data_IF_370273976266
#
_entry.id   IF_370273976266
#
_cell.length_a   1.000
_cell.length_b   1.000
_cell.length_c   1.000
_cell.angle_alpha   90.00
_cell.angle_beta   90.00
_cell.angle_gamma   90.00
#
_symmetry.space_group_name_H-M   'P 1'
#
loop_
_entity.id
_entity.type
_entity.pdbx_description
1 polymer ?
#
# COMPACT_ATOMS: atom_id res chain seq x y z
N UNK A 1 36.19 -7.16 42.27
CA UNK A 1 35.29 -8.18 41.88
C UNK A 1 34.09 -7.33 40.89
N UNK A 2 34.25 -6.91 39.40
CA UNK A 2 32.99 -6.16 38.81
C UNK A 2 32.45 -7.46 38.16
N UNK A 3 31.24 -7.17 38.56
CA UNK A 3 29.97 -7.69 37.70
C UNK A 3 29.84 -7.20 36.10
N UNK A 4 29.71 -8.22 35.00
CA UNK A 4 29.45 -7.52 33.81
C UNK A 4 28.22 -8.05 33.66
N UNK A 5 27.14 -7.06 34.23
CA UNK A 5 25.89 -7.60 33.47
C UNK A 5 25.56 -8.02 32.00
N UNK A 6 25.20 -8.95 31.32
CA UNK A 6 25.36 -9.32 30.55
C UNK A 6 23.67 -8.54 29.71
N UNK A 7 23.48 -7.77 29.17
CA UNK A 7 22.59 -6.99 28.71
C UNK A 7 22.02 -8.03 27.67
N UNK A 8 21.40 -9.18 27.32
CA UNK A 8 21.17 -9.45 26.53
C UNK A 8 19.78 -8.75 25.19
N UNK A 9 20.83 -8.34 24.04
CA UNK A 9 20.59 -7.17 23.59
C UNK A 9 19.29 -8.48 22.69
N UNK A 10 18.36 -8.59 22.77
CA UNK A 10 17.27 -8.98 22.35
C UNK A 10 17.29 -8.41 20.98
N UNK A 11 17.20 -10.07 19.79
CA UNK A 11 17.77 -10.19 18.70
C UNK A 11 16.05 -9.38 18.23
N UNK A 12 16.74 -7.90 16.94
CA UNK A 12 15.55 -7.07 16.69
C UNK A 12 14.44 -7.77 15.74
N UNK A 13 14.89 -9.18 15.67
CA UNK A 13 14.38 -9.94 14.75
C UNK A 13 13.56 -10.90 15.44
N UNK A 14 11.87 -12.07 15.03
CA UNK A 14 11.74 -13.31 15.39
C UNK A 14 11.28 -13.86 14.70
N UNK A 15 11.69 -15.24 14.10
CA UNK A 15 11.19 -15.96 13.05
C UNK A 15 10.39 -16.94 13.71
N UNK A 16 9.21 -17.41 12.31
CA UNK A 16 8.14 -18.39 12.91
C UNK A 16 9.00 -19.94 12.91
N UNK A 17 8.47 -20.86 13.78
CA UNK A 17 8.83 -21.70 13.62
C UNK A 17 8.07 -22.69 13.23
N UNK A 18 6.94 -22.54 13.50
CA UNK A 18 5.96 -23.51 13.22
C UNK A 18 5.18 -25.26 13.51
N UNK A 19 6.32 -25.06 14.89
CA UNK A 19 6.61 -26.71 15.33
C UNK A 19 5.06 -27.16 16.17
N UNK A 20 4.43 -25.66 16.64
CA UNK A 20 3.49 -25.87 17.95
C UNK A 20 2.15 -26.08 17.16
N UNK A 21 1.82 -25.04 16.14
CA UNK A 21 0.28 -24.96 15.47
C UNK A 21 0.43 -23.70 14.53
N UNK A 22 -0.75 -22.90 13.83
CA UNK A 22 -1.12 -22.16 13.44
C UNK A 22 -1.14 -20.77 13.57
N UNK A 23 -1.03 -20.55 14.98
CA UNK A 23 -1.00 -19.32 15.83
C UNK A 23 -0.09 -18.48 16.05
N UNK A 24 -0.31 -16.88 15.13
CA UNK A 24 0.37 -15.97 15.41
C UNK A 24 0.59 -15.97 17.18
N UNK A 25 -0.18 -15.80 17.53
CA UNK A 25 -0.13 -15.45 19.35
C UNK A 25 0.84 -16.31 19.95
N UNK A 26 0.81 -17.20 19.38
CA UNK A 26 1.43 -18.22 19.87
C UNK A 26 3.07 -18.24 20.31
N UNK A 27 3.84 -18.03 21.28
CA UNK A 27 5.07 -17.64 21.47
C UNK A 27 6.42 -18.93 21.02
N UNK A 28 5.56 -20.30 21.33
CA UNK A 28 5.91 -21.28 20.75
C UNK A 28 6.19 -21.39 19.26
N UNK A 29 6.09 -21.06 18.62
CA UNK A 29 5.94 -20.78 17.19
C UNK A 29 7.05 -19.96 16.55
N UNK A 30 7.71 -19.09 17.79
CA UNK A 30 8.45 -18.07 17.53
C UNK A 30 10.11 -17.99 18.31
N UNK A 31 11.12 -17.96 17.52
CA UNK A 31 11.98 -18.24 18.02
C UNK A 31 12.26 -16.98 19.46
N UNK A 32 11.84 -15.81 19.15
CA UNK A 32 12.50 -14.49 20.40
C UNK A 32 11.10 -13.96 20.63
N UNK A 33 10.07 -15.14 20.92
CA UNK A 33 9.10 -14.23 21.14
C UNK A 33 7.59 -13.74 19.97
N UNK A 34 6.67 -13.61 20.25
CA UNK A 34 5.59 -12.74 19.35
C UNK A 34 5.93 -11.41 18.53
N UNK A 35 5.46 -11.34 17.86
CA UNK A 35 5.79 -10.28 17.14
C UNK A 35 5.25 -9.07 17.41
N UNK A 36 5.92 -8.07 18.11
CA UNK A 36 4.79 -6.53 18.28
C UNK A 36 5.38 -5.34 17.39
N UNK A 37 5.16 -4.23 17.72
CA UNK A 37 5.66 -2.84 16.86
C UNK A 37 6.88 -2.27 16.26
N UNK A 38 8.00 -3.08 17.79
CA UNK A 38 9.20 -3.36 17.68
C UNK A 38 9.91 -4.19 17.18
N UNK A 39 9.77 -5.10 17.16
CA UNK A 39 10.14 -7.06 16.59
C UNK A 39 9.94 -6.75 14.94
N UNK A 40 10.48 -7.14 14.44
CA UNK A 40 10.68 -7.72 13.20
C UNK A 40 10.03 -8.76 12.94
N UNK A 41 8.92 -9.78 11.98
CA UNK A 41 8.69 -10.83 12.08
C UNK A 41 9.26 -11.53 10.76
N UNK A 42 9.87 -12.50 10.57
CA UNK A 42 10.42 -13.53 9.84
C UNK A 42 9.72 -14.57 9.75
N UNK A 43 9.35 -14.82 8.42
CA UNK A 43 8.59 -16.27 8.32
C UNK A 43 9.06 -16.68 6.69
N UNK A 44 9.52 -18.33 7.08
CA UNK A 44 10.18 -19.26 5.90
C UNK A 44 11.90 -18.79 5.95
N UNK A 45 12.74 -18.21 6.84
CA UNK A 45 14.04 -18.60 7.06
C UNK A 45 14.44 -19.83 7.57
N UNK A 46 15.43 -20.15 7.68
CA UNK A 46 16.15 -21.39 8.26
C UNK A 46 15.35 -21.85 9.75
N UNK A 47 14.84 -20.92 10.46
CA UNK A 47 14.00 -21.46 11.67
C UNK A 47 12.63 -22.05 11.71
N UNK A 48 12.13 -21.82 10.41
CA UNK A 48 10.90 -22.11 10.46
C UNK A 48 10.66 -23.90 10.00
N UNK A 49 11.12 -24.64 10.41
CA UNK A 49 11.16 -26.11 10.95
C UNK A 49 10.19 -27.20 10.67
N UNK A 50 9.21 -26.32 11.43
CA UNK A 50 7.97 -26.75 11.32
C UNK A 50 6.54 -27.29 9.97
N UNK A 51 5.71 -27.69 10.13
CA UNK A 51 4.73 -27.77 8.99
C UNK A 51 3.88 -26.69 9.02
N UNK A 52 3.43 -25.93 10.82
CA UNK A 52 2.28 -24.77 10.85
C UNK A 52 2.66 -23.94 9.58
N UNK A 53 1.87 -23.53 9.05
CA UNK A 53 1.76 -22.23 8.42
C UNK A 53 0.94 -20.60 9.24
N UNK A 54 1.62 -19.70 9.66
CA UNK A 54 1.03 -18.70 10.43
C UNK A 54 -0.26 -18.23 9.32
N UNK A 55 -0.98 -17.94 10.62
CA UNK A 55 -2.32 -17.69 10.61
C UNK A 55 -2.77 -16.60 11.95
N UNK A 56 -3.18 -15.57 11.25
CA UNK A 56 -3.08 -14.07 12.34
C UNK A 56 -4.81 -14.66 12.76
N UNK A 57 -4.50 -14.93 14.28
CA UNK A 57 -5.49 -15.89 14.73
C UNK A 57 -6.71 -14.74 15.80
N UNK A 58 -5.80 -14.11 16.73
CA UNK A 58 -6.97 -12.92 17.76
C UNK A 58 -6.11 -11.73 17.79
N UNK A 59 -7.34 -10.46 17.94
CA UNK A 59 -6.93 -9.61 18.40
C UNK A 59 -6.23 -8.90 17.11
N UNK A 60 -5.62 -7.43 17.30
CA UNK A 60 -5.21 -6.98 16.02
C UNK A 60 -3.74 -6.77 16.37
N UNK A 61 -3.31 -7.75 14.91
CA UNK A 61 -1.74 -8.00 15.33
C UNK A 61 -0.69 -6.96 14.34
N UNK A 62 0.30 -7.02 15.44
CA UNK A 62 1.38 -6.09 15.05
C UNK A 62 2.83 -6.05 14.97
N UNK A 63 3.89 -5.94 13.83
CA UNK A 63 4.77 -6.29 13.95
C UNK A 63 6.02 -4.54 13.23
N UNK A 64 7.16 -4.78 13.76
CA UNK A 64 8.17 -3.66 13.30
C UNK A 64 8.04 -3.45 11.35
N UNK A 65 8.73 -4.98 11.33
CA UNK A 65 8.40 -5.05 9.59
C UNK A 65 7.88 -6.76 9.32
N UNK A 66 7.62 -7.06 8.37
CA UNK A 66 7.61 -8.51 7.91
C UNK A 66 7.90 -8.68 7.02
N UNK A 67 8.59 -9.64 7.25
CA UNK A 67 9.36 -10.46 6.18
C UNK A 67 8.36 -11.85 5.34
N UNK A 68 8.25 -12.15 4.35
CA UNK A 68 7.71 -13.61 4.14
C UNK A 68 8.23 -14.69 3.01
N UNK A 69 9.02 -15.68 3.09
CA UNK A 69 9.55 -16.18 2.12
C UNK A 69 10.59 -15.50 1.19
N UNK A 70 11.52 -14.92 1.57
CA UNK A 70 12.72 -14.57 1.75
C UNK A 70 13.71 -15.65 1.73
N UNK A 71 13.71 -16.63 2.25
CA UNK A 71 14.64 -17.73 2.45
C UNK A 71 14.39 -18.53 1.23
N UNK A 72 14.24 -20.05 1.45
CA UNK A 72 14.01 -20.92 0.85
C UNK A 72 12.53 -21.92 0.80
N UNK A 73 12.16 -21.45 1.88
CA UNK A 73 10.82 -22.28 2.37
C UNK A 73 10.04 -21.49 1.93
N UNK A 74 9.18 -22.34 1.31
CA UNK A 74 7.75 -21.37 1.04
C UNK A 74 6.85 -21.40 2.00
N UNK A 75 6.42 -20.77 2.26
CA UNK A 75 5.96 -19.77 3.60
C UNK A 75 4.73 -19.02 3.01
N UNK A 76 3.38 -19.28 3.61
CA UNK A 76 2.09 -18.67 3.34
C UNK A 76 1.52 -18.06 4.68
N UNK A 77 1.50 -16.72 4.68
CA UNK A 77 0.47 -16.02 6.13
C UNK A 77 -1.01 -15.53 5.78
N UNK A 78 -1.73 -16.27 6.41
CA UNK A 78 -3.14 -16.33 6.10
C UNK A 78 -3.42 -15.10 7.22
N UNK A 79 -3.95 -14.14 6.58
CA UNK A 79 -4.78 -12.83 7.02
C UNK A 79 -6.01 -13.33 7.70
N UNK A 80 -6.36 -13.59 9.05
CA UNK A 80 -7.91 -13.53 9.61
C UNK A 80 -8.16 -12.62 10.07
N UNK A 81 -7.67 -11.71 10.76
CA UNK A 81 -7.28 -10.56 11.72
C UNK A 81 -6.79 -9.51 11.03
N UNK A 82 -6.67 -8.42 11.60
CA UNK A 82 -6.20 -7.43 11.54
C UNK A 82 -4.58 -7.32 11.47
N UNK A 83 -3.62 -6.51 10.75
CA UNK A 83 -2.34 -6.40 10.72
C UNK A 83 -1.91 -5.02 10.89
N UNK A 84 -0.92 -4.72 11.34
CA UNK A 84 -0.17 -3.29 11.38
C UNK A 84 1.32 -3.69 11.51
N UNK A 85 1.63 -3.45 10.24
CA UNK A 85 3.44 -2.84 9.70
C UNK A 85 3.48 -1.70 10.00
N UNK A 86 4.59 -1.77 11.35
CA UNK A 86 5.01 -0.47 11.65
C UNK A 86 6.07 0.19 10.57
N UNK A 87 7.00 -0.63 10.11
CA UNK A 87 7.63 -0.30 8.68
C UNK A 87 7.32 -1.11 7.52
N UNK A 88 8.43 -2.04 6.99
CA UNK A 88 8.20 -2.42 5.49
C UNK A 88 7.29 -3.72 6.07
N UNK A 89 6.88 -4.30 4.64
CA UNK A 89 6.04 -5.50 4.06
C UNK A 89 6.55 -6.22 3.01
N UNK A 90 7.74 -7.13 3.12
CA UNK A 90 8.19 -7.92 1.97
C UNK A 90 7.76 -9.34 1.59
N UNK A 91 7.07 -9.43 0.84
CA UNK A 91 6.83 -11.03 -0.13
C UNK A 91 7.60 -10.98 -0.69
N UNK A 92 8.84 -11.79 -0.32
CA UNK A 92 9.44 -12.66 -1.12
C UNK A 92 9.29 -13.72 -2.22
N UNK A 93 10.51 -13.95 -2.78
CA UNK A 93 9.38 -15.54 -3.82
C UNK A 93 9.05 -16.49 -3.66
N UNK A 94 9.12 -16.91 -2.14
CA UNK A 94 9.46 -18.63 -1.99
C UNK A 94 7.61 -17.64 -0.74
N UNK A 95 7.43 -16.37 -0.71
CA UNK A 95 6.21 -15.89 0.35
C UNK A 95 4.76 -15.53 -0.56
N UNK A 96 3.87 -16.26 0.13
CA UNK A 96 2.72 -16.03 0.04
C UNK A 96 1.80 -15.01 1.09
N UNK A 97 0.78 -14.14 0.87
CA UNK A 97 0.15 -13.86 2.14
C UNK A 97 -1.42 -13.81 1.47
N UNK A 98 -2.03 -14.73 2.07
CA UNK A 98 -3.42 -14.91 2.26
C UNK A 98 -4.28 -13.77 2.78
N UNK A 99 -4.97 -12.82 2.00
CA UNK A 99 -5.74 -12.24 2.50
C UNK A 99 -6.86 -12.09 1.40
N UNK A 100 -7.59 -13.06 1.78
CA UNK A 100 -9.50 -13.69 1.22
C UNK A 100 -10.31 -13.30 2.51
N UNK A 101 -10.11 -12.24 3.14
CA UNK A 101 -10.91 -11.80 4.00
C UNK A 101 -10.98 -10.58 4.54
N UNK A 102 -12.00 -10.47 5.20
CA UNK A 102 -12.61 -8.47 5.26
C UNK A 102 -11.72 -8.07 6.69
N UNK A 103 -10.58 -8.11 6.31
CA UNK A 103 -9.84 -7.48 7.33
C UNK A 103 -8.54 -6.16 6.97
N UNK A 104 -8.12 -5.81 7.50
CA UNK A 104 -7.46 -4.33 7.01
C UNK A 104 -5.71 -5.33 7.38
N UNK A 105 -5.37 -5.45 6.76
CA UNK A 105 -3.38 -4.44 6.55
C UNK A 105 -3.15 -2.74 6.72
N UNK A 106 -2.49 -2.55 7.94
CA UNK A 106 -2.00 -1.09 8.24
C UNK A 106 -0.67 -1.51 7.85
N UNK A 107 -0.10 -0.31 6.93
CA UNK A 107 1.30 -0.54 6.69
C UNK A 107 1.80 0.86 6.45
N UNK A 108 2.88 1.08 7.50
CA UNK A 108 3.66 2.53 7.59
C UNK A 108 5.14 2.51 6.55
N UNK A 109 5.43 1.98 6.23
CA UNK A 109 6.35 1.26 5.29
C UNK A 109 5.99 1.23 3.68
N UNK A 110 7.72 0.84 3.20
CA UNK A 110 7.06 0.01 2.29
C UNK A 110 6.70 -1.27 1.40
N UNK A 111 5.73 -1.26 0.42
CA UNK A 111 4.66 -2.94 0.16
C UNK A 111 6.02 -3.12 -0.87
N UNK A 112 6.78 -4.47 -0.67
CA UNK A 112 7.50 -5.00 -1.57
C UNK A 112 7.06 -6.40 -2.34
N UNK A 113 6.60 -6.40 -3.28
CA UNK A 113 6.06 -7.87 -3.60
C UNK A 113 6.46 -8.48 -4.78
N UNK A 114 7.60 -9.71 -4.05
CA UNK A 114 8.22 -9.95 -5.29
C UNK A 114 7.91 -11.53 -5.22
N UNK A 115 6.85 -11.99 -4.49
CA UNK A 115 5.88 -13.64 -4.60
C UNK A 115 4.43 -13.20 -4.89
N UNK A 116 3.90 -14.02 -3.97
CA UNK A 116 2.57 -13.58 -3.97
C UNK A 116 1.52 -13.03 -3.18
N UNK A 117 0.68 -12.03 -3.57
CA UNK A 117 -0.72 -11.48 -2.64
C UNK A 117 -1.72 -11.94 -3.22
N UNK A 118 -2.23 -12.58 -2.53
CA UNK A 118 -4.01 -13.35 -2.93
C UNK A 118 -5.08 -12.10 -1.90
N UNK A 119 -6.39 -11.51 -2.51
CA UNK A 119 -7.25 -11.08 -2.03
C UNK A 119 -8.47 -11.20 -3.06
N UNK A 120 -9.04 -12.23 -2.65
CA UNK A 120 -10.71 -12.39 -2.98
C UNK A 120 -11.76 -11.60 -2.68
N UNK A 121 -11.71 -11.14 -1.50
CA UNK A 121 -12.79 -10.65 -0.83
C UNK A 121 -12.98 -9.04 -1.10
N UNK A 122 -13.81 -8.62 -1.86
CA UNK A 122 -13.69 -7.27 -2.14
C UNK A 122 -13.85 -6.41 -0.94
N UNK A 123 -13.46 -6.78 0.51
CA UNK A 123 -13.46 -6.01 1.59
C UNK A 123 -11.46 -5.86 2.37
N UNK A 124 -11.39 -6.68 1.47
CA UNK A 124 -9.98 -6.85 2.22
C UNK A 124 -9.07 -6.17 1.98
N UNK A 125 -8.69 -4.57 2.26
CA UNK A 125 -7.74 -3.71 2.56
C UNK A 125 -6.79 -3.56 2.62
N UNK A 126 -5.73 -2.93 1.99
CA UNK A 126 -4.35 -2.70 2.68
C UNK A 126 -4.54 -0.89 2.46
N UNK A 127 -4.25 -0.20 3.55
CA UNK A 127 -3.96 0.67 3.44
C UNK A 127 -2.34 1.30 4.15
N UNK A 128 -2.14 1.87 3.22
CA UNK A 128 -0.63 2.71 3.72
C UNK A 128 -1.07 4.10 4.60
N UNK A 129 -0.24 4.38 5.78
CA UNK A 129 -0.33 5.03 7.12
C UNK A 129 1.23 5.80 6.96
N UNK A 130 1.54 5.24 6.54
CA UNK A 130 3.29 6.04 7.08
C UNK A 130 3.41 7.52 6.33
N UNK A 131 4.61 8.58 6.56
CA UNK A 131 4.44 9.41 5.64
C UNK A 131 5.24 9.27 4.32
N UNK A 132 5.87 8.24 3.85
CA UNK A 132 6.27 8.08 2.50
C UNK A 132 6.79 6.55 2.52
N UNK A 133 5.82 6.33 1.57
CA UNK A 133 6.39 5.08 1.10
C UNK A 133 6.44 4.30 -0.44
N UNK A 134 7.15 3.22 -0.65
CA UNK A 134 7.25 2.96 -2.28
C UNK A 134 6.38 1.40 -2.17
N UNK A 135 6.04 1.34 -3.56
CA UNK A 135 5.08 -0.22 -3.69
C UNK A 135 5.51 -0.16 -5.26
N UNK A 136 6.44 -1.52 -4.85
CA UNK A 136 7.26 -2.58 -5.63
C UNK A 136 6.80 -3.89 -5.95
N UNK A 137 6.96 -4.24 -6.60
CA UNK A 137 6.17 -5.62 -7.41
C UNK A 137 4.88 -5.04 -7.70
N UNK A 138 4.44 -6.03 -8.90
CA UNK A 138 3.05 -6.11 -9.31
C UNK A 138 2.18 -6.19 -8.42
N UNK A 139 1.22 -5.63 -8.23
CA UNK A 139 -0.02 -6.11 -7.03
C UNK A 139 -1.29 -5.96 -7.36
N UNK A 140 -2.31 -7.09 -7.34
CA UNK A 140 -3.78 -6.80 -7.10
C UNK A 140 -3.94 -6.44 -6.00
N UNK A 141 -4.79 -5.19 -5.67
CA UNK A 141 -5.35 -5.20 -4.79
C UNK A 141 -6.92 -5.55 -4.70
N UNK A 142 -7.93 -5.48 -3.66
CA UNK A 142 -9.41 -5.44 -3.85
C UNK A 142 -9.50 -4.18 -3.56
N UNK A 143 -9.57 -3.88 -1.83
CA UNK A 143 -9.09 -2.52 -1.67
C UNK A 143 -7.96 -1.98 -1.62
N UNK A 144 -7.84 -0.53 -1.56
CA UNK A 144 -6.60 0.05 -1.70
C UNK A 144 -6.72 1.18 -0.71
N UNK A 145 -5.83 1.58 -0.19
CA UNK A 145 -6.41 3.31 0.97
C UNK A 145 -5.13 3.63 1.19
N UNK A 146 -4.85 4.87 0.20
CA UNK A 146 -3.82 5.69 0.55
C UNK A 146 -4.35 7.35 2.47
N UNK A 147 -3.41 7.38 2.89
CA UNK A 147 -4.48 7.49 4.47
C UNK A 147 -3.66 9.60 4.15
N UNK A 148 -4.19 10.34 4.40
CA UNK A 148 -4.26 11.41 5.28
C UNK A 148 -2.27 11.99 5.43
N UNK A 149 -1.56 12.20 4.92
CA UNK A 149 -0.12 12.61 5.33
C UNK A 149 1.07 11.56 4.69
N UNK A 150 0.24 10.72 3.98
CA UNK A 150 1.01 9.51 3.27
C UNK A 150 1.18 9.96 1.41
N UNK A 151 2.50 9.76 1.39
CA UNK A 151 2.79 9.78 0.02
C UNK A 151 3.48 8.58 -0.56
N UNK A 152 2.61 7.76 -1.80
CA UNK A 152 2.92 6.49 -2.09
C UNK A 152 3.69 6.59 -3.54
N UNK A 153 4.65 5.94 -3.92
CA UNK A 153 5.65 5.94 -5.13
C UNK A 153 5.29 4.41 -5.29
N UNK A 154 4.55 4.89 -6.76
CA UNK A 154 5.22 3.46 -8.04
C UNK A 154 5.87 2.97 -7.91
N UNK A 155 6.49 2.03 -7.69
CA UNK A 155 7.56 1.33 -8.42
C UNK A 155 7.26 0.13 -9.13
N UNK A 156 6.07 -0.22 -9.85
CA UNK A 156 5.63 -1.42 -10.32
C UNK A 156 3.61 -1.24 -10.59
N UNK A 157 3.51 -1.53 -12.01
CA UNK A 157 1.97 -0.89 -12.28
C UNK A 157 1.38 -1.94 -10.94
N UNK A 158 -0.11 -1.59 -10.85
CA UNK A 158 -0.74 -2.13 -10.04
C UNK A 158 -2.51 -2.00 -10.83
N UNK A 159 -3.08 -3.01 -9.82
CA UNK A 159 -4.50 -3.22 -10.54
C UNK A 159 -5.47 -3.22 -8.90
N UNK A 160 -6.29 -2.72 -9.09
CA UNK A 160 -7.22 -2.26 -7.93
C UNK A 160 -8.32 -2.55 -7.92
N UNK A 161 -9.57 -3.57 -8.13
CA UNK A 161 -10.94 -4.23 -8.64
C UNK A 161 -11.82 -3.91 -7.84
N UNK A 162 -12.23 -3.58 -6.28
CA UNK A 162 -12.97 -2.87 -5.80
C UNK A 162 -13.42 -1.40 -5.18
N UNK A 163 -12.49 -1.38 -4.28
CA UNK A 163 -12.57 0.14 -4.01
C UNK A 163 -10.66 1.26 -3.81
N UNK A 164 -10.79 2.10 -4.05
CA UNK A 164 -9.35 2.84 -4.56
C UNK A 164 -9.78 4.35 -3.69
N UNK A 165 -9.56 4.67 -2.38
CA UNK A 165 -9.33 5.46 -1.60
C UNK A 165 -8.40 6.22 -1.64
N UNK A 166 -8.02 7.42 -2.08
CA UNK A 166 -6.93 8.63 -1.85
C UNK A 166 -6.94 9.73 -0.73
N UNK A 167 -6.55 9.84 -0.04
CA UNK A 167 -6.96 10.56 1.20
C UNK A 167 -5.11 11.62 1.42
N UNK A 168 -3.85 10.95 0.71
CA UNK A 168 -2.81 10.76 0.68
C UNK A 168 -2.73 11.54 -0.64
N UNK A 169 -1.25 11.31 -0.96
CA UNK A 169 -0.83 11.49 -2.39
C UNK A 169 -0.03 10.19 -2.88
N UNK A 170 -0.45 9.80 -3.99
CA UNK A 170 -0.22 8.79 -5.12
C UNK A 170 0.81 9.32 -6.04
N UNK A 171 1.61 9.08 -6.36
CA UNK A 171 2.65 9.25 -7.42
C UNK A 171 3.26 7.65 -8.41
N UNK A 172 2.86 7.63 -9.50
CA UNK A 172 2.75 6.64 -10.31
C UNK A 172 3.86 6.90 -11.24
N UNK A 173 4.72 7.89 -10.94
CA UNK A 173 5.60 8.49 -12.16
C UNK A 173 5.30 8.19 -13.15
N UNK A 174 6.22 8.51 -14.27
CA UNK A 174 6.07 8.22 -15.67
C UNK A 174 6.11 6.99 -16.06
N UNK A 175 6.35 5.69 -15.51
CA UNK A 175 6.22 4.76 -16.06
C UNK A 175 5.08 3.58 -15.40
N UNK A 176 3.97 3.94 -14.46
CA UNK A 176 3.61 2.91 -13.85
C UNK A 176 2.12 3.54 -13.98
N UNK A 177 1.28 2.30 -14.54
CA UNK A 177 -0.37 2.52 -14.25
C UNK A 177 -1.05 2.01 -13.64
N UNK A 178 -1.83 2.60 -12.86
CA UNK A 178 -3.08 2.16 -11.89
C UNK A 178 -3.90 1.49 -12.79
N UNK A 179 -4.42 0.12 -12.27
CA UNK A 179 -5.90 -0.27 -13.37
C UNK A 179 -6.80 -1.30 -12.64
N UNK A 180 -8.03 -1.02 -13.00
CA UNK A 180 -8.76 -2.11 -12.62
C UNK A 180 -10.34 -1.62 -12.75
N UNK A 181 -10.91 -2.35 -11.80
CA UNK A 181 -12.48 -2.45 -11.43
C UNK A 181 -12.85 -1.60 -10.07
N UNK A 182 -11.58 -0.86 -9.71
CA UNK A 182 -12.40 0.01 -8.42
C UNK A 182 -13.16 1.61 -9.02
N UNK A 183 -13.45 2.04 -7.96
CA UNK A 183 -13.82 3.28 -8.34
C UNK A 183 -12.68 4.10 -7.70
N UNK A 184 -12.04 4.60 -7.97
CA UNK A 184 -11.19 5.75 -7.88
C UNK A 184 -11.72 7.15 -6.91
N UNK A 185 -11.83 7.10 -5.82
CA UNK A 185 -12.08 8.39 -5.15
C UNK A 185 -10.75 9.00 -4.24
N UNK A 186 -10.95 10.00 -5.32
CA UNK A 186 -9.31 11.15 -4.76
C UNK A 186 -10.60 12.02 -3.92
N UNK A 187 -10.30 11.89 -2.60
CA UNK A 187 -10.73 12.34 -1.37
C UNK A 187 -10.28 13.63 -0.92
N UNK A 188 -11.28 13.92 -0.23
CA UNK A 188 -10.78 15.94 0.45
C UNK A 188 -9.09 15.62 1.00
N UNK A 189 -8.82 16.51 0.52
CA UNK A 189 -6.88 16.57 0.30
C UNK A 189 -6.17 15.61 -0.34
N UNK A 190 -6.54 14.67 -0.46
CA UNK A 190 -5.93 13.49 -1.34
C UNK A 190 -5.53 14.23 -2.77
N UNK A 191 -4.37 13.95 -3.21
CA UNK A 191 -3.62 13.77 -4.77
C UNK A 191 -3.51 13.06 -5.11
N UNK A 192 -3.60 12.87 -6.52
CA UNK A 192 -3.01 12.08 -7.75
C UNK A 192 -2.30 12.28 -8.64
N UNK A 193 -1.35 12.11 -8.76
CA UNK A 193 0.05 12.61 -9.71
C UNK A 193 -0.61 11.93 -11.54
N UNK A 194 -0.54 12.77 -12.34
CA UNK A 194 -0.34 12.49 -13.70
C UNK A 194 1.21 13.21 -13.95
N UNK A 195 2.02 12.03 -14.58
CA UNK A 195 3.30 12.21 -14.80
C UNK A 195 3.69 11.55 -16.77
N UNK A 196 2.75 11.21 -16.77
CA UNK A 196 2.45 10.34 -18.16
C UNK A 196 1.54 11.59 -18.94
N UNK A 197 1.90 11.48 -20.19
CA UNK A 197 1.09 12.32 -21.41
C UNK A 197 -0.61 12.53 -21.15
N UNK A 198 -0.97 11.59 -20.59
CA UNK A 198 -2.41 11.69 -20.52
C UNK A 198 -2.84 11.29 -19.39
N UNK A 199 -3.94 11.47 -18.76
CA UNK A 199 -4.17 10.76 -17.75
C UNK A 199 -4.55 9.26 -17.06
N UNK A 200 -5.03 8.96 -18.88
CA UNK A 200 -5.39 6.92 -19.27
C UNK A 200 -3.76 6.97 -19.13
N UNK A 201 -2.94 7.60 -18.91
CA UNK A 201 -1.45 6.66 -19.11
C UNK A 201 -0.99 6.50 -18.20
N UNK A 202 -1.64 7.33 -16.76
CA UNK A 202 -1.24 6.77 -15.31
C UNK A 202 -2.31 5.65 -15.02
N UNK A 203 -3.38 5.77 -15.17
CA UNK A 203 -4.99 5.45 -14.96
C UNK A 203 -5.60 5.13 -16.01
N UNK A 204 -5.71 4.10 -16.03
CA UNK A 204 -6.54 2.85 -17.06
C UNK A 204 -7.37 2.14 -15.57
N UNK A 205 -8.53 2.83 -14.71
CA UNK A 205 -8.95 2.76 -13.66
C UNK A 205 -10.76 2.70 -14.10
N UNK A 206 -11.92 1.94 -13.79
CA UNK A 206 -12.66 1.91 -14.45
C UNK A 206 -14.03 3.09 -14.45
N UNK A 207 -13.73 3.53 -12.97
CA UNK A 207 -14.59 4.60 -12.58
C UNK A 207 -13.55 5.60 -11.46
N UNK A 208 -13.50 6.93 -11.91
CA UNK A 208 -13.07 8.47 -10.98
C UNK A 208 -13.87 9.37 -10.51
N UNK A 209 -14.05 9.21 -9.23
CA UNK A 209 -14.65 10.51 -8.95
C UNK A 209 -13.72 11.32 -8.11
N UNK A 210 -14.07 12.68 -8.05
CA UNK A 210 -12.82 13.60 -7.44
C UNK A 210 -13.99 14.25 -6.45
N UNK A 211 -13.51 14.54 -5.11
CA UNK A 211 -14.17 15.15 -3.83
C UNK A 211 -14.07 16.61 -4.41
N UNK A 212 -14.75 17.79 -3.93
CA UNK A 212 -14.55 18.61 -4.52
C UNK A 212 -12.90 19.65 -3.78
N UNK A 213 -12.36 19.03 -2.79
CA UNK A 213 -11.30 19.10 -2.39
C UNK A 213 -10.11 18.09 -2.26
N UNK A 214 -10.24 17.25 -3.27
CA UNK A 214 -9.69 16.13 -3.95
C UNK A 214 -8.97 17.05 -4.97
N UNK A 215 -6.85 16.64 -5.07
CA UNK A 215 -6.40 17.13 -6.56
C UNK A 215 -6.30 16.37 -7.22
N UNK A 216 -6.07 16.52 -8.54
CA UNK A 216 -5.58 16.13 -9.60
C UNK A 216 -4.30 17.15 -10.52
N UNK A 217 -3.04 16.62 -10.26
CA UNK A 217 -1.51 17.29 -10.44
C UNK A 217 -1.06 16.96 -11.72
N UNK A 218 -1.11 17.17 -12.98
CA UNK A 218 -0.52 17.21 -13.96
C UNK A 218 1.43 17.71 -13.62
N UNK A 219 1.59 16.85 -13.37
CA UNK A 219 3.02 17.18 -12.60
C UNK A 219 4.33 16.86 -12.98
N UNK A 220 4.06 16.79 -14.46
CA UNK A 220 5.20 16.00 -15.67
C UNK A 220 6.12 17.07 -16.05
N UNK A 221 7.95 17.30 -15.22
CA UNK A 221 8.64 18.03 -15.79
C UNK A 221 9.44 17.87 -17.18
N UNK A 222 8.76 16.93 -17.90
CA UNK A 222 9.68 16.15 -19.06
C UNK A 222 8.68 16.30 -20.41
N UNK A 223 7.55 15.76 -19.92
CA UNK A 223 6.45 15.48 -20.61
C UNK A 223 5.44 16.92 -21.29
N UNK A 224 4.87 16.57 -22.21
CA UNK A 224 4.01 17.84 -22.30
C UNK A 224 2.55 16.86 -21.81
N UNK A 225 1.70 17.15 -21.44
CA UNK A 225 0.86 16.66 -21.22
C UNK A 225 -0.74 16.73 -21.22
N UNK A 226 -1.72 16.26 -21.84
CA UNK A 226 -2.72 16.65 -22.38
C UNK A 226 -3.68 16.32 -20.97
N UNK A 227 -4.63 17.40 -20.57
CA UNK A 227 -5.06 17.50 -19.09
C UNK A 227 -6.69 16.85 -19.92
N UNK A 228 -7.08 16.15 -19.07
CA UNK A 228 -8.40 15.61 -19.49
C UNK A 228 -9.67 16.42 -19.36
N UNK A 229 -11.07 16.36 -20.28
CA UNK A 229 -11.85 17.29 -19.96
C UNK A 229 -12.78 16.08 -19.25
N UNK A 230 -12.68 14.76 -19.66
CA UNK A 230 -13.53 13.69 -19.02
C UNK A 230 -13.87 13.96 -17.85
N UNK A 231 -12.87 14.50 -16.82
CA UNK A 231 -13.82 14.71 -15.03
C UNK A 231 -13.82 15.62 -14.78
N UNK A 232 -14.90 15.87 -13.83
CA UNK A 232 -15.25 16.94 -13.02
C UNK A 232 -13.87 17.34 -11.74
N UNK A 233 -13.54 17.79 -12.12
CA UNK A 233 -11.94 18.37 -10.82
C UNK A 233 -12.37 19.24 -10.16
N UNK A 234 -11.98 18.64 -8.52
CA UNK A 234 -12.15 19.55 -7.27
C UNK A 234 -11.17 20.54 -7.11
N UNK A 235 -9.57 20.22 -7.32
CA UNK A 235 -8.59 20.84 -7.95
C UNK A 235 -7.74 20.21 -8.98
N UNK A 236 -7.61 21.42 -9.70
CA UNK A 236 -6.81 20.98 -11.17
C UNK A 236 -5.59 21.69 -11.05
N UNK A 237 -4.47 20.72 -10.64
CA UNK A 237 -3.51 21.43 -10.48
C UNK A 237 -2.24 21.36 -11.40
N UNK A 238 -1.78 22.29 -12.27
CA UNK A 238 -0.80 22.32 -13.17
C UNK A 238 0.24 22.80 -12.48
N UNK A 239 1.64 22.04 -12.71
CA UNK A 239 2.52 21.77 -12.20
C UNK A 239 3.75 21.10 -13.11
N UNK A 240 5.17 20.81 -12.45
CA UNK A 240 6.18 20.26 -13.48
C UNK A 240 7.05 21.12 -14.42
N UNK A 241 6.01 22.02 -14.71
CA UNK A 241 7.33 23.16 -16.07
C UNK A 241 7.01 22.70 -17.45
N UNK A 242 6.79 21.43 -17.61
CA UNK A 242 6.35 21.16 -19.16
C UNK A 242 4.95 21.74 -19.54
N UNK A 243 4.83 22.18 -20.92
CA UNK A 243 3.78 22.19 -21.53
C UNK A 243 2.32 21.73 -20.89
N UNK A 244 1.26 22.15 -20.59
CA UNK A 244 0.15 21.21 -20.13
C UNK A 244 -1.55 21.71 -21.22
N UNK A 245 -1.79 21.25 -21.57
CA UNK A 245 -2.83 21.38 -22.82
C UNK A 245 -4.07 20.74 -22.46
N UNK A 246 -5.38 22.09 -22.74
CA UNK A 246 -6.47 20.97 -22.32
C UNK A 246 -6.90 20.52 -23.45
N UNK A 247 -7.75 19.24 -23.14
CA UNK A 247 -8.01 18.12 -24.18
C UNK A 247 -9.83 18.96 -25.20
N UNK A 248 -9.91 19.64 -24.21
CA UNK A 248 -11.21 20.74 -24.44
C UNK A 248 -11.39 21.08 -23.43
N UNK A 249 -13.02 21.88 -23.26
CA UNK A 249 -12.95 22.96 -22.41
C UNK A 249 -13.41 21.76 -21.62
N UNK A 250 -13.41 22.09 -20.01
CA UNK A 250 -13.78 21.57 -18.85
C UNK A 250 -14.85 21.77 -19.08
N UNK A 251 -15.49 20.00 -18.28
CA UNK A 251 -16.70 19.78 -17.35
C UNK A 251 -16.62 21.03 -16.24
N UNK A 252 -17.79 21.50 -15.36
CA UNK A 252 -17.87 22.13 -14.44
C UNK A 252 -17.23 22.09 -13.59
N UNK A 253 -15.71 22.54 -12.94
CA UNK A 253 -15.23 22.22 -11.57
C UNK A 253 -15.99 22.43 -10.49
N UNK A 254 -15.94 21.86 -9.44
CA UNK A 254 -16.85 21.81 -8.78
C UNK A 254 -17.43 23.11 -8.02
N UNK A 255 -18.43 23.35 -8.73
CA UNK A 255 -19.73 24.39 -7.38
C UNK A 255 -20.78 24.29 -6.58
N UNK A 256 -20.88 22.82 -6.23
CA UNK A 256 -21.85 22.49 -5.05
C UNK A 256 -21.22 23.19 -3.90
N UNK A 257 -21.73 23.83 -3.01
CA UNK A 257 -21.70 24.84 -1.79
C UNK A 257 -20.55 24.90 -1.44
N UNK A 258 -19.38 24.66 -1.70
CA UNK A 258 -18.12 25.17 -1.64
C UNK A 258 -17.55 26.22 -2.36
N UNK A 259 -17.13 27.65 -2.30
CA UNK A 259 -16.91 28.72 -2.58
C UNK A 259 -15.66 28.09 -3.44
N UNK A 260 -15.45 27.15 -4.76
CA UNK A 260 -15.09 27.09 -5.89
C UNK A 260 -13.64 25.99 -5.78
N UNK A 261 -14.13 24.84 -6.61
CA UNK A 261 -12.75 24.41 -7.44
C UNK A 261 -12.28 24.94 -8.24
N UNK A 262 -10.71 24.58 -7.91
CA UNK A 262 -9.26 25.93 -8.02
C UNK A 262 -8.50 25.18 -9.22
N UNK A 263 -8.25 26.23 -10.09
CA UNK A 263 -6.87 25.60 -11.20
C UNK A 263 -5.75 26.30 -10.63
N UNK A 264 -4.80 25.72 -9.94
CA UNK A 264 -3.32 26.43 -9.55
C UNK A 264 -2.46 26.32 -11.24
N UNK A 265 -1.89 26.93 -11.40
CA UNK A 265 -0.67 27.13 -12.58
C UNK A 265 0.40 27.29 -11.70
#
# INVERSE_FOLDING_TARGET
>A
MLLLFSVDAYSQSTSWIGTANFNWTDASNWTNGVPTQNLHAIIGDANFTGSNQPTLNSGTLKCKSLTIGSGTKSSTLTISRNLIVYGDLTIGSNGTINHNTRRLITLNGDWINNGTYTATNNASRVSFSGTTSSLVGATTFKDLRINAGCTVTLGANITVNSDFDCYGILNPTANYVVSGTADLDVERNGSIQVHTSTFAGNYTISSVDIDARGEVNYASASITQTVSSAYKYGILRISGGSTKELAANLIDIHSGASTRGRVYV
#
